data_IF_026401601293
#
_entry.id   IF_026401601293
#
_cell.length_a   1.000
_cell.length_b   1.000
_cell.length_c   1.000
_cell.angle_alpha   90.00
_cell.angle_beta   90.00
_cell.angle_gamma   90.00
#
_symmetry.space_group_name_H-M   'P 1'
#
loop_
_entity.id
_entity.type
_entity.pdbx_description
1 polymer ?
#
# COMPACT_ATOMS: atom_id res chain seq x y z
N UNK A 1 37.72 0.24 2.63
CA UNK A 1 36.58 0.78 2.63
C UNK A 1 35.93 0.54 3.99
N UNK A 2 35.57 0.88 5.65
CA UNK A 2 34.95 -0.04 6.64
C UNK A 2 33.68 0.03 6.07
N UNK A 3 33.52 -1.28 6.16
CA UNK A 3 31.62 -1.77 6.21
C UNK A 3 30.99 -1.21 7.27
N UNK A 4 30.26 -0.44 6.95
CA UNK A 4 29.41 0.13 8.31
C UNK A 4 28.59 -1.00 8.38
N UNK A 5 28.32 -1.64 9.67
CA UNK A 5 27.89 -2.98 10.08
C UNK A 5 26.33 -2.11 10.05
N UNK A 6 25.32 -2.57 9.62
CA UNK A 6 23.74 -2.24 9.32
C UNK A 6 24.22 -3.08 11.08
N UNK A 7 24.02 -2.24 11.93
CA UNK A 7 23.49 -2.65 13.32
C UNK A 7 21.99 -2.67 13.42
N UNK A 8 21.24 -3.29 12.93
CA UNK A 8 19.53 -3.20 13.09
C UNK A 8 19.36 -4.64 14.61
N UNK A 9 18.24 -3.93 15.06
CA UNK A 9 17.85 -4.94 16.25
C UNK A 9 17.11 -5.95 15.48
N UNK A 10 17.21 -7.23 16.66
CA UNK A 10 16.99 -8.61 15.79
C UNK A 10 15.54 -8.89 15.68
N UNK A 11 14.70 -7.78 15.89
CA UNK A 11 13.36 -8.03 15.76
C UNK A 11 13.14 -7.61 13.74
N UNK A 12 14.13 -6.28 13.65
CA UNK A 12 14.10 -6.01 12.03
C UNK A 12 14.95 -6.80 11.44
N UNK A 13 15.58 -7.58 11.78
CA UNK A 13 16.58 -8.79 11.18
C UNK A 13 15.56 -9.40 10.85
N UNK A 14 14.97 -10.03 11.67
CA UNK A 14 13.47 -11.12 11.37
C UNK A 14 12.68 -11.09 10.45
N UNK A 15 12.00 -10.00 11.12
CA UNK A 15 11.18 -9.70 10.24
C UNK A 15 11.61 -9.51 8.75
N UNK A 16 12.70 -9.00 8.62
CA UNK A 16 12.99 -8.85 6.95
C UNK A 16 13.46 -10.13 6.62
N UNK A 17 13.93 -10.81 6.97
CA UNK A 17 14.24 -12.48 6.61
C UNK A 17 12.98 -13.00 6.23
N UNK A 18 11.71 -12.87 7.33
CA UNK A 18 10.30 -13.35 6.91
C UNK A 18 9.83 -12.97 5.77
N UNK A 19 9.75 -11.17 5.03
CA UNK A 19 9.34 -11.10 3.78
C UNK A 19 10.16 -11.59 2.99
N UNK A 20 11.39 -12.00 3.31
CA UNK A 20 12.08 -12.79 1.85
C UNK A 20 11.83 -14.18 1.96
N UNK A 21 10.87 -14.94 2.45
CA UNK A 21 10.58 -16.27 3.42
C UNK A 21 9.58 -16.69 2.49
N UNK A 22 9.03 -17.03 1.36
CA UNK A 22 7.57 -16.77 0.87
C UNK A 22 6.73 -17.70 1.28
N UNK A 23 7.73 -18.68 2.28
CA UNK A 23 6.61 -20.22 2.68
C UNK A 23 6.10 -19.34 4.14
N UNK A 24 6.32 -18.40 5.39
CA UNK A 24 5.57 -17.62 5.81
C UNK A 24 4.69 -16.56 5.15
N UNK A 25 3.52 -16.68 5.94
CA UNK A 25 2.29 -15.58 6.19
C UNK A 25 2.28 -14.65 7.03
N UNK A 26 1.42 -13.41 6.43
CA UNK A 26 1.11 -12.74 8.05
C UNK A 26 0.75 -13.43 9.42
N UNK A 27 -0.15 -14.65 9.38
CA UNK A 27 -0.83 -15.07 10.59
C UNK A 27 0.65 -16.01 10.98
N UNK A 28 1.84 -16.39 10.16
CA UNK A 28 2.48 -17.30 10.83
C UNK A 28 3.92 -16.10 11.75
N UNK A 29 3.31 -15.12 10.82
CA UNK A 29 4.46 -14.33 11.85
C UNK A 29 3.56 -13.45 13.05
N UNK A 30 2.18 -13.13 13.06
CA UNK A 30 1.10 -12.98 13.93
C UNK A 30 1.73 -14.21 15.52
N UNK A 31 1.35 -15.25 15.25
CA UNK A 31 1.05 -16.40 15.98
C UNK A 31 2.85 -16.14 16.92
N UNK A 32 4.22 -16.31 16.22
CA UNK A 32 5.54 -16.11 16.47
C UNK A 32 5.67 -14.30 16.97
N UNK A 33 5.17 -13.48 16.91
CA UNK A 33 4.89 -12.21 17.49
C UNK A 33 4.68 -12.17 18.65
N UNK A 34 3.46 -12.81 19.26
CA UNK A 34 2.60 -12.67 19.71
C UNK A 34 3.52 -13.69 21.17
N UNK A 35 4.33 -14.95 20.39
CA UNK A 35 5.13 -15.77 21.60
C UNK A 35 6.26 -15.16 22.00
N UNK A 36 7.25 -14.72 21.17
CA UNK A 36 8.64 -14.02 21.03
C UNK A 36 8.40 -12.35 20.21
N UNK A 37 8.30 -11.23 20.78
CA UNK A 37 8.57 -10.14 19.93
C UNK A 37 9.72 -9.76 19.58
N UNK A 38 10.56 -10.11 19.97
CA UNK A 38 12.17 -9.73 19.55
C UNK A 38 12.61 -10.73 18.38
N UNK A 39 11.73 -11.98 18.39
CA UNK A 39 12.34 -13.17 17.51
C UNK A 39 13.50 -13.97 18.19
N UNK A 40 14.24 -13.70 19.43
CA UNK A 40 14.99 -14.17 20.04
C UNK A 40 15.58 -15.36 19.77
N UNK A 41 14.20 -16.09 20.01
CA UNK A 41 14.25 -17.43 20.42
C UNK A 41 14.24 -18.01 18.84
N UNK A 42 13.91 -17.43 18.26
CA UNK A 42 13.81 -18.25 16.58
C UNK A 42 14.94 -18.74 15.74
N UNK A 43 16.43 -18.28 15.84
CA UNK A 43 17.47 -19.22 15.43
C UNK A 43 17.63 -20.44 16.65
N UNK A 44 17.18 -20.98 17.80
CA UNK A 44 16.77 -22.14 18.17
C UNK A 44 16.01 -23.16 18.13
N UNK A 45 14.66 -22.30 17.43
CA UNK A 45 13.05 -23.24 17.45
C UNK A 45 13.80 -24.39 16.26
N UNK A 46 13.08 -25.22 16.98
CA UNK A 46 12.59 -26.63 16.28
C UNK A 46 11.41 -26.68 15.32
N UNK A 47 11.36 -27.60 14.17
CA UNK A 47 10.25 -27.58 13.32
C UNK A 47 9.00 -27.59 14.55
N UNK A 48 9.20 -28.79 15.17
CA UNK A 48 8.03 -29.05 16.15
C UNK A 48 7.54 -28.04 16.97
N UNK A 49 8.27 -27.09 17.73
CA UNK A 49 8.33 -26.39 18.33
C UNK A 49 7.51 -24.78 17.10
N UNK A 50 8.07 -24.60 16.44
CA UNK A 50 7.47 -23.56 15.36
C UNK A 50 5.92 -24.32 14.63
N UNK A 51 6.02 -25.63 14.89
CA UNK A 51 4.39 -26.08 14.18
C UNK A 51 3.53 -25.80 15.37
N UNK A 52 3.70 -26.07 16.55
CA UNK A 52 3.11 -25.66 17.83
C UNK A 52 2.51 -24.21 17.90
N UNK A 53 3.91 -23.33 17.83
CA UNK A 53 3.17 -22.04 17.60
C UNK A 53 2.44 -21.30 16.55
N UNK A 54 2.60 -21.60 15.26
CA UNK A 54 1.98 -21.51 14.39
C UNK A 54 0.79 -21.95 13.52
N UNK A 55 0.59 -23.24 14.30
CA UNK A 55 -0.28 -24.32 14.05
C UNK A 55 -0.42 -25.30 12.70
N UNK A 56 1.04 -24.99 11.87
CA UNK A 56 1.13 -25.21 10.80
C UNK A 56 1.78 -27.21 11.17
N UNK A 57 1.90 -27.66 9.94
CA UNK A 57 2.53 -29.02 9.57
C UNK A 57 4.42 -28.68 10.51
N UNK A 58 4.52 -29.84 11.00
CA UNK A 58 6.11 -30.08 11.57
C UNK A 58 6.85 -29.70 9.85
N UNK A 59 6.45 -30.95 9.07
CA UNK A 59 7.22 -30.20 7.29
C UNK A 59 7.32 -28.88 6.92
N UNK A 60 6.09 -28.46 6.76
CA UNK A 60 6.22 -27.14 6.61
C UNK A 60 6.78 -25.88 7.32
N UNK A 61 6.66 -26.32 9.05
CA UNK A 61 7.79 -25.23 9.67
C UNK A 61 8.94 -25.59 9.47
N UNK A 62 9.79 -26.66 9.49
CA UNK A 62 10.79 -27.17 8.68
C UNK A 62 11.47 -26.45 7.85
N UNK A 63 11.12 -26.48 6.67
CA UNK A 63 10.91 -25.58 5.19
C UNK A 63 11.01 -24.01 5.99
N UNK A 64 10.07 -23.52 6.05
CA UNK A 64 10.27 -22.15 7.20
C UNK A 64 11.74 -21.73 7.43
N UNK A 65 12.16 -22.52 8.77
CA UNK A 65 13.47 -22.46 9.31
C UNK A 65 14.30 -22.25 8.30
N UNK A 66 14.36 -23.52 7.52
CA UNK A 66 15.56 -24.13 6.66
C UNK A 66 15.82 -22.84 5.91
N UNK A 67 14.79 -21.76 4.83
CA UNK A 67 14.61 -21.13 4.40
C UNK A 67 15.08 -20.13 5.42
N UNK A 68 14.79 -19.24 6.55
CA UNK A 68 14.92 -18.16 7.06
C UNK A 68 16.76 -18.12 7.49
N UNK A 69 17.18 -19.75 7.78
CA UNK A 69 18.23 -19.94 8.18
C UNK A 69 19.67 -19.61 6.65
N UNK A 70 19.05 -20.23 6.10
CA UNK A 70 19.64 -19.63 4.09
C UNK A 70 19.88 -18.54 3.89
N UNK A 71 18.90 -17.45 4.79
CA UNK A 71 18.89 -16.04 4.36
C UNK A 71 20.29 -14.90 5.09
N UNK A 72 20.66 -13.89 4.88
CA UNK A 72 21.29 -12.92 5.32
C UNK A 72 20.75 -12.06 5.28
N UNK A 73 20.25 -11.42 6.11
CA UNK A 73 19.91 -9.68 6.51
C UNK A 73 20.29 -8.91 6.23
N UNK A 74 22.11 -8.80 6.48
CA UNK A 74 23.07 -8.07 6.40
C UNK A 74 23.37 -8.06 4.63
N UNK A 75 23.30 -9.10 4.07
CA UNK A 75 22.99 -8.73 2.56
C UNK A 75 22.14 -8.07 2.27
N UNK A 76 20.55 -8.93 2.42
CA UNK A 76 19.73 -8.02 2.19
C UNK A 76 19.75 -6.13 2.11
N UNK A 77 19.62 -6.04 3.39
CA UNK A 77 19.96 -4.41 4.13
C UNK A 77 21.21 -4.01 2.70
N UNK A 78 22.10 -5.04 2.46
CA UNK A 78 23.10 -3.98 1.67
C UNK A 78 22.69 -3.94 0.10
N UNK A 79 21.93 -4.42 -0.34
CA UNK A 79 21.18 -4.84 -1.66
C UNK A 79 19.93 -3.70 -1.80
N UNK A 80 19.20 -3.97 -0.34
CA UNK A 80 18.33 -2.50 -0.34
C UNK A 80 18.72 -0.86 -0.61
N UNK A 81 19.49 -1.20 0.30
CA UNK A 81 20.31 0.25 0.49
C UNK A 81 21.32 0.59 -0.99
N UNK A 82 21.60 -0.41 -1.59
CA UNK A 82 22.42 0.05 -3.28
C UNK A 82 21.16 0.54 -3.50
N UNK A 83 19.87 -0.07 -3.68
CA UNK A 83 18.73 0.41 -4.74
C UNK A 83 17.91 1.29 -4.07
N UNK A 84 18.30 2.24 -2.89
CA UNK A 84 17.80 3.39 -2.33
C UNK A 84 16.32 2.61 -1.93
N UNK A 85 16.18 1.18 -1.70
CA UNK A 85 14.46 0.56 -0.97
C UNK A 85 15.28 0.46 0.51
N UNK A 86 13.80 1.50 1.53
CA UNK A 86 13.73 1.61 2.72
C UNK A 86 13.04 0.17 3.73
N UNK A 87 13.33 -0.41 3.64
CA UNK A 87 12.94 -1.30 4.87
C UNK A 87 12.10 -0.75 5.91
N UNK A 88 10.90 -0.50 6.63
CA UNK A 88 10.04 0.20 7.54
C UNK A 88 9.22 -0.89 8.26
N UNK A 89 9.88 -1.17 9.03
CA UNK A 89 9.03 -2.77 10.22
C UNK A 89 7.87 -1.55 10.91
N UNK A 90 6.82 -2.52 11.65
CA UNK A 90 5.51 -1.92 12.05
C UNK A 90 5.68 -1.19 13.21
N UNK A 91 7.20 -1.19 13.94
CA UNK A 91 7.47 -0.16 14.78
C UNK A 91 8.46 0.56 14.78
N UNK A 92 8.78 0.94 13.52
CA UNK A 92 9.85 1.85 13.17
C UNK A 92 8.97 3.28 13.20
N UNK A 93 9.27 4.20 13.48
CA UNK A 93 8.56 5.90 13.78
C UNK A 93 7.76 5.87 12.56
N UNK A 94 8.87 6.26 11.78
CA UNK A 94 8.21 6.60 9.85
C UNK A 94 7.09 5.66 10.01
N UNK A 95 6.78 4.42 10.30
CA UNK A 95 5.44 3.45 10.12
C UNK A 95 4.36 4.29 10.48
N UNK A 96 3.33 4.50 9.18
CA UNK A 96 2.13 5.08 9.53
C UNK A 96 1.28 4.09 10.74
N UNK A 97 0.93 5.26 11.98
CA UNK A 97 0.27 4.54 13.16
C UNK A 97 -0.92 3.89 12.38
N UNK A 98 -1.37 5.20 12.04
CA UNK A 98 -3.14 4.61 11.17
C UNK A 98 -3.12 3.44 10.70
N UNK A 99 -2.28 2.73 10.02
CA UNK A 99 -1.95 1.44 9.26
C UNK A 99 -2.14 -0.12 10.59
N UNK A 100 -1.56 0.29 11.74
CA UNK A 100 -1.66 -0.59 13.19
C UNK A 100 -2.87 -0.53 13.16
N UNK A 101 -3.93 0.08 13.16
CA UNK A 101 -5.49 -0.02 13.15
C UNK A 101 -5.89 -1.01 12.51
N UNK A 102 -5.49 -1.55 11.14
CA UNK A 102 -6.02 -2.13 10.51
C UNK A 102 -6.34 -3.83 10.83
N UNK A 103 -7.06 -4.29 10.71
CA UNK A 103 -7.09 -5.50 11.14
C UNK A 103 -6.07 -6.51 10.66
N UNK A 104 -5.25 -6.65 9.57
CA UNK A 104 -4.49 -7.35 9.62
C UNK A 104 -2.96 -6.10 8.87
N UNK A 105 -2.47 -5.73 9.89
CA UNK A 105 -1.46 -4.39 9.39
C UNK A 105 -0.35 -5.00 8.95
N UNK A 106 0.15 -4.10 7.82
CA UNK A 106 1.74 -4.75 7.42
C UNK A 106 2.96 -5.02 8.38
N UNK A 107 3.50 -6.18 8.32
CA UNK A 107 4.79 -6.58 8.86
C UNK A 107 5.62 -5.27 9.27
N UNK A 108 5.84 -5.10 7.70
CA UNK A 108 6.40 -3.68 7.22
C UNK A 108 6.30 -3.49 6.13
N UNK A 109 6.77 -1.53 5.70
CA UNK A 109 6.59 -1.65 4.73
C UNK A 109 7.99 -1.60 3.96
N UNK A 110 7.81 -1.65 2.79
CA UNK A 110 8.82 -1.36 2.23
C UNK A 110 8.55 -0.20 0.85
N UNK A 111 9.72 0.85 1.43
CA UNK A 111 9.40 2.12 0.40
C UNK A 111 10.81 2.77 -0.47
N UNK A 112 10.54 3.09 -1.49
CA UNK A 112 11.50 4.03 -2.51
C UNK A 112 11.06 5.66 -2.83
N UNK A 113 11.37 6.36 -2.83
CA UNK A 113 11.80 7.77 -2.92
C UNK A 113 11.53 8.24 -1.46
N UNK A 114 10.60 9.46 -1.12
CA UNK A 114 10.38 10.82 -0.45
C UNK A 114 9.46 10.51 0.57
N UNK A 115 10.12 9.52 1.44
CA UNK A 115 9.53 8.42 2.93
C UNK A 115 8.78 9.51 3.71
N UNK A 116 9.42 11.24 3.86
CA UNK A 116 8.66 11.70 4.42
C UNK A 116 7.01 12.51 3.83
N UNK A 117 6.59 11.90 2.68
CA UNK A 117 5.14 11.36 2.27
C UNK A 117 4.12 10.55 3.54
N UNK A 118 5.13 9.70 4.54
CA UNK A 118 4.29 9.33 5.00
C UNK A 118 3.60 9.76 6.12
N UNK A 119 4.12 11.02 6.69
CA UNK A 119 3.60 12.23 7.70
C UNK A 119 2.72 13.12 7.13
N UNK A 120 2.52 13.26 5.57
CA UNK A 120 2.07 14.24 5.04
C UNK A 120 0.19 13.72 5.78
N UNK A 121 -0.97 15.22 4.75
CA UNK A 121 -2.29 14.77 4.53
C UNK A 121 -2.29 13.93 3.30
N UNK A 122 -3.25 12.82 3.36
CA UNK A 122 -3.48 11.84 2.23
C UNK A 122 -5.13 11.91 1.82
N UNK A 123 -5.51 12.28 0.35
CA UNK A 123 -6.57 11.26 -0.19
C UNK A 123 -6.10 9.99 -0.56
N UNK A 124 -6.76 9.21 -1.01
CA UNK A 124 -6.97 8.51 -1.81
C UNK A 124 -7.35 8.48 -2.87
N UNK A 125 -7.03 8.09 -4.18
CA UNK A 125 -7.98 8.18 -5.13
C UNK A 125 -7.95 6.83 -5.88
N UNK A 126 -9.21 6.15 -6.48
CA UNK A 126 -9.29 5.12 -7.14
C UNK A 126 -10.53 5.26 -8.04
N UNK A 127 -10.17 4.09 -8.69
CA UNK A 127 -11.39 3.98 -10.03
C UNK A 127 -10.94 2.78 -10.94
N UNK A 128 -11.62 2.71 -12.28
CA UNK A 128 -11.76 1.94 -13.20
C UNK A 128 -10.75 2.42 -13.71
N UNK A 129 -9.72 0.58 -14.05
CA UNK A 129 -9.05 0.80 -15.07
C UNK A 129 -9.14 0.98 -16.30
N UNK A 130 -10.34 0.88 -16.50
CA UNK A 130 -10.81 1.86 -18.45
C UNK A 130 -11.27 2.84 -18.04
N UNK A 131 -10.70 3.69 -17.28
CA UNK A 131 -11.01 5.39 -17.09
C UNK A 131 -10.95 5.89 -18.25
N UNK A 132 -11.85 7.10 -18.39
CA UNK A 132 -11.95 7.40 -20.12
C UNK A 132 -11.45 8.91 -19.65
N UNK A 133 -12.14 9.98 -20.88
CA UNK A 133 -11.86 11.21 -20.98
C UNK A 133 -12.36 11.82 -19.24
N UNK A 134 -13.96 11.44 -19.52
CA UNK A 134 -14.46 12.00 -18.60
C UNK A 134 -13.51 11.97 -17.11
N UNK A 135 -13.10 10.30 -16.70
CA UNK A 135 -12.20 10.24 -15.70
C UNK A 135 -11.15 11.34 -15.46
N UNK A 136 -10.47 11.65 -16.73
CA UNK A 136 -9.40 12.50 -16.75
C UNK A 136 -9.81 14.22 -16.38
N UNK A 137 -11.17 14.45 -17.07
CA UNK A 137 -11.28 16.15 -16.66
C UNK A 137 -11.76 15.74 -15.41
N UNK A 138 -12.32 15.08 -14.87
CA UNK A 138 -13.01 14.74 -13.55
C UNK A 138 -11.68 15.16 -12.88
N UNK A 139 -10.54 14.43 -12.48
CA UNK A 139 -9.38 14.54 -11.82
C UNK A 139 -8.09 16.46 -12.32
N UNK A 140 -8.91 16.30 -13.29
CA UNK A 140 -8.24 17.33 -13.73
C UNK A 140 -8.80 18.77 -13.09
N UNK A 141 -10.31 18.73 -12.55
CA UNK A 141 -10.36 19.61 -11.93
C UNK A 141 -10.48 19.81 -10.04
N UNK A 142 -10.48 18.09 -9.68
CA UNK A 142 -10.27 18.15 -8.38
C UNK A 142 -9.11 18.19 -7.96
N UNK A 143 -8.16 17.52 -8.21
CA UNK A 143 -6.89 17.24 -7.96
C UNK A 143 -6.00 18.86 -7.15
N UNK A 144 -5.81 19.89 -8.21
CA UNK A 144 -4.99 20.85 -8.23
C UNK A 144 -5.87 21.20 -6.87
N UNK A 145 -6.79 21.91 -6.56
CA UNK A 145 -7.24 22.27 -5.37
C UNK A 145 -6.53 21.58 -4.40
N UNK A 146 -6.75 19.76 -3.86
CA UNK A 146 -6.52 19.14 -3.22
C UNK A 146 -5.06 19.68 -2.88
N UNK A 147 -3.92 19.52 -4.02
CA UNK A 147 -2.87 19.90 -4.20
C UNK A 147 -2.37 21.11 -3.30
N UNK A 148 -2.95 22.49 -4.08
CA UNK A 148 -3.00 23.84 -3.15
C UNK A 148 -3.02 23.93 -1.79
N UNK A 149 -3.69 22.80 -1.23
CA UNK A 149 -4.24 22.65 0.23
C UNK A 149 -3.18 21.71 0.80
N UNK A 150 -2.21 21.04 0.12
CA UNK A 150 -0.86 20.43 0.67
C UNK A 150 -1.46 18.81 0.61
N UNK A 151 -2.48 17.99 0.36
CA UNK A 151 -2.78 16.56 0.01
C UNK A 151 -1.92 15.84 -0.86
N UNK A 152 -1.29 14.61 -0.08
CA UNK A 152 -0.50 13.79 -0.98
C UNK A 152 -1.84 12.93 -1.38
N UNK A 153 -1.64 12.71 -2.80
CA UNK A 153 -2.59 11.79 -3.30
C UNK A 153 -2.12 10.49 -3.34
N UNK A 154 -2.75 9.56 -2.80
CA UNK A 154 -2.29 7.85 -2.84
C UNK A 154 -3.58 6.87 -3.96
N UNK A 155 -2.67 5.95 -4.44
CA UNK A 155 -3.26 5.30 -5.41
C UNK A 155 -2.43 4.34 -5.84
N UNK A 156 -2.86 3.34 -6.48
CA UNK A 156 -2.68 2.20 -6.66
C UNK A 156 -1.85 1.74 -8.05
N UNK A 157 -1.15 2.88 -9.08
CA UNK A 157 -0.27 2.74 -9.86
C UNK A 157 -1.38 1.79 -11.37
N UNK A 158 -2.74 1.94 -10.96
CA UNK A 158 -2.85 0.66 -11.87
C UNK A 158 -3.42 1.24 -13.09
N UNK A 159 -3.92 0.68 -14.46
CA UNK A 159 -4.19 1.48 -15.31
C UNK A 159 -4.91 2.62 -15.43
N UNK A 160 -5.36 3.27 -16.50
CA UNK A 160 -7.04 4.24 -16.05
C UNK A 160 -6.72 5.27 -14.80
N UNK A 161 -7.78 5.27 -13.91
CA UNK A 161 -7.93 6.24 -12.92
C UNK A 161 -6.72 6.46 -11.92
N UNK A 162 -5.96 5.44 -11.54
CA UNK A 162 -4.95 5.30 -10.92
C UNK A 162 -3.77 6.41 -11.70
N UNK A 163 -3.58 5.23 -12.53
CA UNK A 163 -2.44 6.42 -13.19
C UNK A 163 -2.89 8.11 -13.35
N UNK A 164 -3.75 8.34 -13.92
CA UNK A 164 -4.51 9.76 -14.37
C UNK A 164 -4.67 10.50 -13.15
N UNK A 165 -4.52 10.19 -11.79
CA UNK A 165 -4.56 10.52 -10.33
C UNK A 165 -2.98 10.96 -9.98
N UNK A 166 -2.08 10.12 -10.58
CA UNK A 166 -0.50 10.27 -10.40
C UNK A 166 0.00 11.57 -11.15
N UNK A 167 -0.07 10.87 -12.66
CA UNK A 167 -0.11 12.06 -13.45
C UNK A 167 -0.65 13.28 -13.21
N UNK A 168 -1.78 13.72 -13.11
CA UNK A 168 -2.25 14.75 -12.69
C UNK A 168 -2.24 15.67 -11.45
N UNK A 169 -1.52 14.56 -10.22
CA UNK A 169 -0.88 15.42 -9.19
C UNK A 169 0.82 15.90 -9.58
N UNK A 170 1.38 15.06 -10.82
CA UNK A 170 2.92 15.75 -11.01
C UNK A 170 2.25 16.80 -11.48
N UNK A 171 1.58 16.86 -12.44
CA UNK A 171 1.54 17.82 -13.33
C UNK A 171 1.01 19.21 -12.67
N UNK A 172 0.36 19.14 -11.34
CA UNK A 172 0.22 20.14 -10.47
C UNK A 172 1.18 20.27 -9.54
N UNK A 173 2.15 19.94 -9.66
CA UNK A 173 3.30 20.07 -8.81
C UNK A 173 3.12 19.59 -7.04
N UNK A 174 2.32 18.29 -6.88
CA UNK A 174 1.76 17.86 -5.96
C UNK A 174 2.45 16.92 -5.47
N UNK A 175 2.25 16.07 -4.36
CA UNK A 175 3.17 15.02 -3.64
C UNK A 175 2.25 13.64 -4.04
N UNK A 176 2.88 12.60 -4.57
CA UNK A 176 1.77 11.33 -4.83
C UNK A 176 2.45 9.85 -4.20
N UNK A 177 1.80 9.09 -3.74
CA UNK A 177 2.63 7.86 -2.98
C UNK A 177 1.64 6.80 -4.13
N UNK A 178 2.20 5.99 -4.45
CA UNK A 178 2.19 4.89 -5.23
C UNK A 178 2.11 3.56 -4.60
N UNK A 179 1.28 2.46 -4.25
CA UNK A 179 1.13 1.78 -3.49
C UNK A 179 0.61 0.32 -4.21
N UNK A 180 1.85 -0.90 -4.50
CA UNK A 180 2.00 -1.57 -5.68
C UNK A 180 1.67 -2.96 -4.86
N UNK A 181 1.24 -3.79 -5.55
CA UNK A 181 0.92 -5.12 -5.56
C UNK A 181 2.06 -6.54 -5.57
N UNK A 182 3.14 -5.60 -5.79
CA UNK A 182 4.34 -6.85 -5.23
C UNK A 182 5.61 -6.07 -5.42
N UNK A 183 6.88 -6.36 -6.02
CA UNK A 183 8.10 -5.47 -5.50
C UNK A 183 8.80 -4.88 -6.21
N UNK A 184 9.34 -3.72 -6.26
CA UNK A 184 10.13 -2.77 -6.86
C UNK A 184 10.89 -3.15 -7.97
N UNK A 185 10.96 -4.69 -8.40
CA UNK A 185 11.99 -5.21 -9.24
C UNK A 185 10.65 -5.62 -10.57
N UNK A 186 9.31 -5.53 -9.91
CA UNK A 186 7.87 -5.71 -10.93
C UNK A 186 7.06 -4.99 -11.05
N UNK A 187 7.35 -3.55 -11.09
CA UNK A 187 6.10 -2.28 -11.92
C UNK A 187 5.14 -3.41 -12.63
N UNK A 188 3.77 -2.75 -12.26
CA UNK A 188 2.75 -3.33 -12.77
C UNK A 188 1.54 -2.21 -13.19
N UNK A 189 0.66 -1.86 -13.88
CA UNK A 189 1.37 -2.59 -15.20
C UNK A 189 2.21 -1.83 -16.05
N UNK A 190 2.92 -2.65 -17.24
CA UNK A 190 4.08 -2.40 -18.18
C UNK A 190 3.90 -1.10 -18.74
N UNK A 191 2.82 -0.79 -19.27
CA UNK A 191 2.76 0.62 -19.34
C UNK A 191 2.99 1.86 -18.62
N UNK A 192 2.86 1.61 -17.47
CA UNK A 192 2.85 2.79 -16.14
C UNK A 192 4.31 2.54 -15.50
N UNK A 193 5.47 2.11 -16.19
CA UNK A 193 6.97 1.38 -15.73
C UNK A 193 7.47 3.04 -15.37
N UNK A 194 7.17 3.50 -16.55
CA UNK A 194 7.63 5.20 -16.98
C UNK A 194 7.33 5.69 -15.83
N UNK A 195 5.97 5.93 -15.42
CA UNK A 195 5.25 6.83 -14.52
C UNK A 195 5.75 6.10 -12.68
N UNK A 196 6.18 4.87 -13.17
CA UNK A 196 6.46 4.30 -11.18
C UNK A 196 7.86 4.84 -11.22
N UNK A 197 9.07 5.15 -11.86
CA UNK A 197 10.15 5.79 -12.03
C UNK A 197 10.14 7.38 -11.83
N UNK A 198 8.40 8.05 -12.08
CA UNK A 198 8.79 9.57 -12.27
C UNK A 198 8.23 9.69 -10.30
N UNK A 199 7.45 8.51 -10.11
CA UNK A 199 7.10 8.94 -8.76
C UNK A 199 7.97 8.23 -7.97
N UNK A 200 8.94 7.70 -7.99
CA UNK A 200 10.43 7.12 -7.39
C UNK A 200 11.18 8.61 -7.12
N UNK A 201 11.27 9.58 -8.47
CA UNK A 201 11.84 10.54 -7.87
C UNK A 201 11.35 11.69 -7.17
N UNK A 202 10.33 11.79 -7.75
CA UNK A 202 9.84 12.89 -7.21
C UNK A 202 8.34 12.86 -5.87
N UNK A 203 8.02 11.80 -5.55
CA UNK A 203 6.83 11.20 -4.75
C UNK A 203 7.64 10.19 -3.82
N UNK A 204 6.83 8.94 -3.71
CA UNK A 204 7.11 7.76 -3.06
C UNK A 204 6.44 6.65 -3.11
N UNK A 205 6.74 5.38 -3.85
CA UNK A 205 6.33 4.26 -4.11
C UNK A 205 6.98 3.16 -2.47
N UNK A 206 5.87 2.96 -2.60
CA UNK A 206 5.41 1.73 -0.84
C UNK A 206 4.87 0.16 -1.59
N UNK A 207 5.14 -0.76 -0.98
CA UNK A 207 5.06 -2.10 -1.11
C UNK A 207 4.94 -2.44 -0.01
N UNK A 208 4.16 -3.63 0.20
CA UNK A 208 3.89 -4.65 1.40
C UNK A 208 5.41 -6.19 1.14
N UNK A 209 5.53 -6.30 0.03
CA UNK A 209 6.02 -7.18 -0.61
C UNK A 209 7.78 -6.92 -1.02
N UNK A 210 8.36 -7.52 -0.52
CA UNK A 210 10.38 -7.59 -0.72
C UNK A 210 10.09 -7.45 -2.53
N UNK A 211 11.57 -6.78 -3.21
CA UNK A 211 11.94 -6.20 -4.51
C UNK A 211 11.83 -7.16 -5.48
N UNK A 212 11.67 -8.46 -5.02
CA UNK A 212 12.11 -9.70 -5.97
C UNK A 212 10.07 -10.46 -6.02
N UNK A 213 9.49 -9.67 -5.42
CA UNK A 213 8.02 -10.56 -5.17
C UNK A 213 7.41 -9.99 -6.30
N UNK A 214 6.87 -11.34 -7.03
CA UNK A 214 6.19 -10.81 -8.41
C UNK A 214 4.67 -10.60 -7.87
N UNK A 215 3.84 -9.49 -8.75
CA UNK A 215 2.42 -9.40 -8.28
C UNK A 215 1.97 -10.15 -8.47
N UNK A 216 0.86 -10.90 -7.95
CA UNK A 216 0.33 -12.11 -7.54
C UNK A 216 -1.70 -11.51 -7.71
N UNK A 217 -2.50 -12.20 -8.08
CA UNK A 217 -3.85 -11.72 -8.07
C UNK A 217 -4.09 -10.97 -7.21
N UNK A 218 -3.70 -11.67 -6.04
CA UNK A 218 -4.41 -11.84 -4.78
C UNK A 218 -4.21 -10.45 -3.80
N UNK A 219 -2.55 -10.00 -4.27
CA UNK A 219 -1.83 -8.96 -3.68
C UNK A 219 -2.52 -7.79 -3.91
N UNK A 220 -2.96 -7.41 -5.64
CA UNK A 220 -4.02 -6.53 -5.63
C UNK A 220 -5.31 -5.98 -4.44
N UNK A 221 -6.42 -6.92 -4.16
CA UNK A 221 -7.34 -6.67 -3.16
C UNK A 221 -6.49 -6.41 -1.69
N UNK A 222 -5.37 -7.26 -1.25
CA UNK A 222 -4.53 -6.92 -0.58
C UNK A 222 -4.22 -5.64 -0.40
N UNK A 223 -3.47 -5.19 -1.04
CA UNK A 223 -2.66 -3.84 -1.34
C UNK A 223 -3.61 -2.67 -1.12
N UNK A 224 -4.90 -3.33 -1.69
CA UNK A 224 -5.93 -2.01 -1.65
C UNK A 224 -6.16 -1.57 0.14
N UNK A 225 -6.44 -2.14 0.49
CA UNK A 225 -6.18 -1.78 2.62
C UNK A 225 -5.35 -0.67 3.04
N UNK A 226 -4.41 -1.02 2.71
CA UNK A 226 -3.16 0.11 2.88
C UNK A 226 -3.71 1.49 2.09
N UNK A 227 -4.26 1.72 0.58
CA UNK A 227 -4.35 2.61 -0.70
C UNK A 227 -5.28 3.59 0.92
N UNK A 228 -6.68 2.86 1.37
CA UNK A 228 -7.33 3.21 2.03
C UNK A 228 -7.21 3.96 3.43
N UNK A 229 -6.43 2.90 4.41
CA UNK A 229 -5.75 3.11 5.30
C UNK A 229 -5.15 4.04 5.55
N UNK A 230 -4.06 4.64 4.62
CA UNK A 230 -3.19 5.40 4.77
C UNK A 230 -3.59 6.64 4.28
N UNK A 231 -5.08 6.80 4.18
CA UNK A 231 -5.99 8.24 3.63
C UNK A 231 -6.61 8.25 4.48
N UNK A 232 -7.22 10.44 4.70
CA UNK A 232 -8.36 10.17 5.56
C UNK A 232 -9.59 9.81 4.83
N UNK A 233 -9.36 9.81 3.43
CA UNK A 233 -10.57 9.74 2.76
C UNK A 233 -10.34 9.03 1.26
N UNK A 234 -11.15 8.69 0.73
CA UNK A 234 -11.20 7.62 -0.82
C UNK A 234 -12.00 8.57 -1.30
N UNK A 235 -11.76 9.12 -2.70
CA UNK A 235 -12.16 9.34 -4.00
C UNK A 235 -12.45 8.72 -4.99
N UNK A 236 -13.55 7.80 -5.38
CA UNK A 236 -13.94 7.23 -6.07
C UNK A 236 -14.21 8.14 -7.51
N UNK A 237 -13.36 7.89 -8.93
CA UNK A 237 -13.62 8.12 -10.08
C UNK A 237 -14.00 7.16 -10.94
N UNK A 238 -15.12 7.10 -11.48
CA UNK A 238 -15.41 5.85 -12.18
C UNK A 238 -15.44 4.56 -12.03
N UNK A 239 -16.46 3.68 -11.59
CA UNK A 239 -16.17 2.06 -11.01
C UNK A 239 -17.47 1.40 -11.93
N UNK A 240 -16.88 0.43 -12.92
CA UNK A 240 -18.26 -0.18 -13.02
C UNK A 240 -18.85 -0.93 -11.86
N UNK A 241 -20.18 -2.09 -11.90
CA UNK A 241 -20.72 -3.28 -11.01
C UNK A 241 -19.57 -3.67 -10.71
N UNK A 242 -19.39 -4.39 -9.50
CA UNK A 242 -17.76 -5.30 -9.28
C UNK A 242 -16.37 -5.17 -9.12
N UNK A 243 -16.16 -3.61 -9.59
CA UNK A 243 -14.97 -3.08 -9.95
C UNK A 243 -13.87 -3.43 -8.39
N UNK A 244 -12.37 -3.64 -8.80
CA UNK A 244 -12.04 -3.83 -7.91
C UNK A 244 -11.58 -2.38 -7.37
N UNK A 245 -11.93 -1.07 -7.53
CA UNK A 245 -12.31 0.28 -6.55
C UNK A 245 -12.77 -0.04 -6.13
N UNK A 246 -14.29 -0.72 -5.88
CA UNK A 246 -15.17 -0.68 -5.04
C UNK A 246 -14.70 -1.81 -4.13
N UNK A 247 -13.71 -2.49 -4.10
CA UNK A 247 -12.87 -3.05 -2.76
C UNK A 247 -12.65 -2.49 -2.13
N UNK A 248 -11.92 -0.85 -2.65
CA UNK A 248 -10.66 0.03 -1.54
C UNK A 248 -12.14 0.58 -0.99
N UNK A 249 -13.30 1.21 -1.39
CA UNK A 249 -14.22 1.71 -0.74
C UNK A 249 -14.85 1.00 0.14
N UNK A 250 -14.94 -0.01 0.13
CA UNK A 250 -15.46 -1.49 1.41
C UNK A 250 -14.27 -1.01 2.40
N UNK A 251 -12.92 -1.45 1.90
CA UNK A 251 -12.07 -1.57 2.66
C UNK A 251 -11.95 -0.03 3.98
N UNK A 252 -12.29 1.17 3.19
CA UNK A 252 -12.88 2.43 3.72
C UNK A 252 -13.63 2.68 4.67
N UNK A 253 -15.03 2.50 4.37
CA UNK A 253 -15.78 2.40 5.38
C UNK A 253 -15.52 1.50 6.63
N UNK A 254 -15.51 -0.08 6.38
CA UNK A 254 -14.60 -1.06 7.07
C UNK A 254 -14.20 -0.19 8.52
N UNK A 255 -13.27 0.59 7.54
CA UNK A 255 -11.82 1.51 8.16
C UNK A 255 -12.51 2.81 9.39
N UNK A 256 -13.72 2.98 9.04
CA UNK A 256 -14.19 4.31 9.21
C UNK A 256 -13.80 5.56 8.26
N UNK A 257 -13.53 5.36 7.16
CA UNK A 257 -13.09 6.39 6.87
C UNK A 257 -14.11 6.82 5.67
N UNK A 258 -14.21 8.39 5.60
CA UNK A 258 -15.01 9.01 4.40
C UNK A 258 -14.50 8.33 2.83
N UNK A 259 -15.78 8.00 2.37
CA UNK A 259 -15.83 7.66 0.97
C UNK A 259 -16.57 8.63 -0.29
N UNK A 260 -16.17 9.52 -0.86
CA UNK A 260 -16.63 9.86 -1.70
C UNK A 260 -16.45 9.24 -3.23
N UNK A 261 -17.55 9.85 -3.99
CA UNK A 261 -17.91 9.96 -5.15
C UNK A 261 -18.11 10.26 -6.18
N UNK A 262 -17.74 10.71 -7.16
CA UNK A 262 -17.51 11.43 -8.64
C UNK A 262 -18.90 11.05 -9.31
N UNK A 263 -20.31 11.74 -9.41
CA UNK A 263 -21.15 11.26 -10.23
C UNK A 263 -20.82 11.15 -11.62
N UNK A 264 -21.59 10.25 -12.57
CA UNK A 264 -21.16 10.16 -13.43
C UNK A 264 -23.06 10.27 -14.46
N UNK A 265 -23.42 10.22 -15.79
CA UNK A 265 -24.14 10.18 -16.54
C UNK A 265 -24.72 8.81 -16.11
N UNK A 266 -25.91 8.03 -15.58
CA UNK A 266 -26.87 6.85 -15.69
C UNK A 266 -26.74 6.15 -16.99
N UNK A 267 -26.61 6.46 -18.07
CA UNK A 267 -26.45 5.56 -19.15
C UNK A 267 -24.59 5.06 -19.57
N UNK A 268 -23.94 5.54 -18.91
CA UNK A 268 -22.79 5.41 -18.77
C UNK A 268 -22.41 4.04 -17.48
N UNK A 269 -21.55 2.97 -17.89
CA UNK A 269 -21.17 1.80 -17.25
C UNK A 269 -20.61 1.70 -16.18
N UNK A 270 -19.30 2.75 -16.58
CA UNK A 270 -18.37 3.27 -15.20
C UNK A 270 -19.15 4.18 -14.12
N UNK A 271 -20.33 4.63 -14.64
CA UNK A 271 -21.08 5.08 -12.95
C UNK A 271 -22.28 3.93 -12.46
N UNK A 272 -22.33 3.40 -13.19
CA UNK A 272 -22.92 2.19 -11.73
C UNK A 272 -22.67 1.63 -10.40
N UNK A 273 -21.30 1.37 -10.58
CA UNK A 273 -20.86 1.33 -9.00
C UNK A 273 -20.67 2.25 -8.46
N UNK A 274 -20.07 4.06 -8.82
CA UNK A 274 -20.36 4.87 -8.33
C UNK A 274 -21.85 5.33 -7.98
N UNK A 275 -22.97 5.20 -8.12
CA UNK A 275 -24.28 5.36 -8.45
C UNK A 275 -24.84 4.48 -6.69
N UNK A 276 -24.31 3.11 -7.23
CA UNK A 276 -24.42 1.98 -5.76
C UNK A 276 -23.51 3.12 -4.73
N UNK A 277 -22.19 3.07 -4.73
CA UNK A 277 -22.06 3.31 -3.49
C UNK A 277 -22.25 5.21 -2.81
N UNK A 278 -22.49 5.92 -4.18
CA UNK A 278 -23.52 7.16 -3.39
C UNK A 278 -25.08 6.89 -2.74
N UNK A 279 -25.86 5.42 -3.04
CA UNK A 279 -27.18 4.84 -2.53
C UNK A 279 -26.69 4.44 -1.27
N UNK A 280 -25.53 4.14 -0.98
CA UNK A 280 -24.78 3.47 0.25
C UNK A 280 -24.12 4.12 0.91
N UNK A 281 -24.42 5.65 0.84
CA UNK A 281 -24.19 6.93 1.89
C UNK A 281 -22.67 7.52 1.59
N UNK A 282 -21.86 6.81 0.25
CA UNK A 282 -20.63 7.47 -0.14
C UNK A 282 -21.26 8.98 -0.87
N UNK A 283 -20.44 10.28 -0.01
CA UNK A 283 -20.68 11.64 -0.32
C UNK A 283 -20.19 11.98 -1.81
N UNK A 284 -21.78 12.64 -2.56
CA UNK A 284 -21.30 13.26 -4.23
C UNK A 284 -20.35 14.57 -4.45
N UNK A 285 -19.50 14.03 -5.40
CA UNK A 285 -18.35 14.93 -5.46
C UNK A 285 -19.18 15.82 -6.83
N UNK A 286 -19.27 17.40 -6.78
CA UNK A 286 -18.65 17.87 -7.76
C UNK A 286 -17.57 18.89 -8.05
N UNK A 287 -17.18 19.16 -7.21
CA UNK A 287 -15.68 19.79 -6.43
C UNK A 287 -15.15 19.28 -5.39
N UNK A 288 -13.60 19.72 -5.35
CA UNK A 288 -12.82 19.46 -4.17
C UNK A 288 -13.47 20.31 -3.28
N UNK A 289 -14.23 21.57 -3.32
CA UNK A 289 -14.44 21.86 -2.07
C UNK A 289 -15.14 20.66 -1.34
N UNK A 290 -15.94 20.00 -1.70
CA UNK A 290 -16.85 19.11 -0.89
C UNK A 290 -16.14 17.88 -0.32
N UNK A 291 -15.04 17.64 -0.78
CA UNK A 291 -13.89 16.65 -0.19
C UNK A 291 -13.37 17.90 0.98
N UNK A 292 -12.99 19.23 0.92
CA UNK A 292 -12.30 20.03 2.00
C UNK A 292 -13.26 20.47 3.15
N UNK A 293 -14.54 20.66 3.02
CA UNK A 293 -15.61 21.16 3.97
C UNK A 293 -15.90 19.79 4.96
N UNK A 294 -15.93 18.83 4.53
CA UNK A 294 -16.22 17.36 5.26
C UNK A 294 -15.27 17.38 5.83
N UNK A 295 -13.56 17.23 5.27
CA UNK A 295 -12.62 16.84 5.82
C UNK A 295 -11.78 17.80 7.12
N UNK A 296 -12.75 19.02 6.75
CA UNK A 296 -12.10 20.28 7.78
C UNK A 296 -12.97 20.63 9.23
N UNK A 297 -14.05 19.40 8.70
CA UNK A 297 -15.55 19.51 9.73
C UNK A 297 -16.39 20.86 9.60
N UNK A 298 -16.06 21.90 8.64
CA UNK A 298 -16.51 22.86 8.65
C UNK A 298 -18.49 22.69 8.13
#
# INVERSE_FOLDING_TARGET
MKKRGYNVDSATKYLLLFHYCCEAGWKDLFHLFKHDPDFSQLPNLTASQLSHITGRSEQHSASILYKLHSLSAEHILATLSEENIHFIPFYDQRYPDVLKTLPQPPWALFSKGNTGLLSSQKIAVVGSRNGDQYGKESLKQLIPPLVKRNFTIVSGLAKGIDAFAHEQTIESKGNTIAVIAGGFNHFYPRENIGLARQIVNEGLVLSEYAPHIKPAKWHFPARNRIISGLSKAVLVVQAAKKSGSLITASFALEQGIDVFAVPGPITHTLSEGVHELIADGAKIVHSAEDILVELNGI
#
